data_IF_666978452691
#
_entry.id   IF_666978452691
#
_cell.length_a   1.000
_cell.length_b   1.000
_cell.length_c   1.000
_cell.angle_alpha   90.00
_cell.angle_beta   90.00
_cell.angle_gamma   90.00
#
_symmetry.space_group_name_H-M   'P 1'
#
loop_
_entity.id
_entity.type
_entity.pdbx_description
1 polymer ?
#
# COMPACT_ATOMS: atom_id res chain seq x y z
N UNK A 1 -31.63 -50.51 43.27
CA UNK A 1 -30.70 -49.87 43.16
C UNK A 1 -30.16 -48.85 42.22
N UNK A 2 -30.97 -47.72 42.37
CA UNK A 2 -30.43 -46.82 43.10
C UNK A 2 -29.39 -45.66 42.69
N UNK A 3 -29.35 -45.15 41.55
CA UNK A 3 -29.06 -43.45 41.79
C UNK A 3 -28.12 -42.57 42.02
N UNK A 4 -28.10 -41.70 41.72
CA UNK A 4 -26.67 -40.95 41.07
C UNK A 4 -26.43 -39.52 42.15
N UNK A 5 -24.83 -39.06 41.46
CA UNK A 5 -24.52 -37.68 41.93
C UNK A 5 -23.54 -37.13 40.73
N UNK A 6 -22.79 -35.96 39.88
CA UNK A 6 -23.26 -34.97 39.67
C UNK A 6 -22.28 -34.40 38.88
N UNK A 7 -21.82 -33.39 38.64
CA UNK A 7 -22.60 -32.09 38.49
C UNK A 7 -22.71 -31.01 36.70
N UNK A 8 -23.89 -30.50 37.09
CA UNK A 8 -23.10 -28.95 35.60
C UNK A 8 -22.73 -28.28 36.52
N UNK A 9 -21.80 -26.95 35.30
CA UNK A 9 -22.32 -27.04 34.24
C UNK A 9 -22.07 -25.18 33.50
N UNK A 10 -22.14 -25.26 32.11
CA UNK A 10 -21.70 -24.03 31.75
C UNK A 10 -23.11 -22.90 31.90
N UNK A 11 -22.61 -21.54 32.38
CA UNK A 11 -23.11 -20.38 32.05
C UNK A 11 -23.05 -19.09 31.31
N UNK A 12 -23.73 -18.54 30.16
CA UNK A 12 -23.15 -17.31 29.34
C UNK A 12 -23.98 -15.74 30.12
N UNK A 13 -23.64 -14.81 30.33
CA UNK A 13 -24.09 -13.80 30.59
C UNK A 13 -24.12 -12.32 29.89
N UNK A 14 -25.32 -11.30 29.91
CA UNK A 14 -25.61 -10.97 28.39
C UNK A 14 -25.64 -9.37 28.87
N UNK A 15 -25.88 -8.19 28.06
CA UNK A 15 -26.35 -7.00 28.37
C UNK A 15 -27.71 -6.73 29.12
N UNK A 16 -27.34 -5.65 29.64
CA UNK A 16 -28.55 -5.02 29.93
C UNK A 16 -28.58 -3.88 30.25
N UNK A 17 -29.49 -2.76 30.08
CA UNK A 17 -30.27 -1.11 29.81
C UNK A 17 -31.43 -0.95 30.41
N UNK A 18 -31.83 0.11 30.67
CA UNK A 18 -33.01 1.03 30.89
C UNK A 18 -33.28 1.27 32.81
N UNK A 19 -33.56 2.01 33.41
CA UNK A 19 -34.61 3.61 32.50
C UNK A 19 -34.76 4.39 33.24
N UNK A 20 -35.18 6.01 32.93
CA UNK A 20 -35.15 7.13 33.50
C UNK A 20 -36.41 7.18 34.47
N UNK A 21 -36.28 8.14 35.50
CA UNK A 21 -37.11 9.15 35.67
C UNK A 21 -36.66 10.22 36.63
N UNK A 22 -37.88 11.09 35.74
CA UNK A 22 -38.89 12.53 36.56
C UNK A 22 -38.16 13.84 37.21
N UNK A 23 -37.98 14.93 36.78
CA UNK A 23 -38.19 16.22 37.56
C UNK A 23 -37.56 16.42 38.68
N UNK A 24 -37.71 17.69 39.23
CA UNK A 24 -38.54 18.87 38.56
C UNK A 24 -37.49 20.53 38.86
N UNK A 25 -37.52 21.63 38.42
CA UNK A 25 -37.89 22.83 38.36
C UNK A 25 -36.82 24.13 39.66
N UNK A 26 -35.67 24.93 38.67
CA UNK A 26 -36.07 26.13 39.48
C UNK A 26 -34.72 26.87 40.38
N UNK A 27 -34.15 27.72 39.47
CA UNK A 27 -33.94 29.14 39.91
C UNK A 27 -33.04 29.51 40.59
N UNK A 28 -31.76 30.21 40.60
CA UNK A 28 -31.14 31.13 40.94
C UNK A 28 -30.17 30.76 42.46
N UNK A 29 -29.30 32.26 43.20
CA UNK A 29 -28.79 32.89 42.59
C UNK A 29 -27.11 32.99 43.13
N UNK A 30 -26.21 34.45 42.62
CA UNK A 30 -25.33 35.28 43.31
C UNK A 30 -24.27 34.80 44.52
N UNK A 31 -23.37 34.93 44.32
CA UNK A 31 -21.96 35.15 45.21
C UNK A 31 -21.29 34.68 45.84
N UNK A 32 -19.99 34.76 46.45
CA UNK A 32 -19.45 33.47 47.52
C UNK A 32 -19.42 34.50 48.97
N UNK A 33 -18.93 33.73 49.88
CA UNK A 33 -18.18 34.19 51.26
C UNK A 33 -17.18 33.05 51.75
N UNK A 34 -16.12 34.18 52.51
CA UNK A 34 -14.91 33.85 52.89
C UNK A 34 -15.05 33.13 54.61
N UNK A 35 -14.47 32.66 55.42
CA UNK A 35 -14.33 32.36 56.38
C UNK A 35 -13.38 30.81 56.51
N UNK A 36 -12.15 30.75 56.41
CA UNK A 36 -11.76 31.16 57.89
C UNK A 36 -11.51 30.32 58.99
N UNK A 37 -10.15 30.03 59.03
CA UNK A 37 -9.37 29.41 60.56
C UNK A 37 -10.28 28.77 61.52
N UNK A 38 -9.82 26.87 61.29
CA UNK A 38 -9.64 26.24 62.89
C UNK A 38 -8.63 25.54 63.23
N UNK A 39 -7.43 26.28 63.39
CA UNK A 39 -6.37 25.41 63.23
C UNK A 39 -6.13 25.14 64.92
N UNK A 40 -6.64 24.09 65.54
CA UNK A 40 -5.78 23.91 66.46
C UNK A 40 -5.79 22.29 67.19
N UNK A 41 -4.34 21.62 67.52
CA UNK A 41 -4.67 20.41 68.16
C UNK A 41 -4.17 18.94 67.49
N UNK A 42 -4.02 18.70 67.27
CA UNK A 42 -3.41 17.11 67.58
C UNK A 42 -1.87 17.24 67.63
N UNK A 43 -1.12 16.88 68.55
CA UNK A 43 0.57 16.42 68.30
C UNK A 43 0.74 14.99 69.28
N UNK A 44 0.72 14.32 67.94
CA UNK A 44 1.24 12.93 68.41
C UNK A 44 2.35 12.58 67.77
N UNK A 45 2.85 11.86 68.68
CA UNK A 45 4.71 11.24 67.60
C UNK A 45 4.41 10.05 66.94
N UNK A 46 4.16 10.28 65.62
CA UNK A 46 4.85 9.15 64.58
C UNK A 46 5.78 9.68 64.10
N UNK A 47 6.59 8.18 64.39
CA UNK A 47 7.98 8.31 63.73
C UNK A 47 7.84 8.23 62.33
N UNK A 48 9.31 9.13 62.04
CA UNK A 48 9.35 9.36 60.25
C UNK A 48 9.88 7.87 59.56
N UNK A 49 8.58 6.98 59.17
CA UNK A 49 9.15 5.98 58.18
C UNK A 49 10.26 7.06 57.16
N UNK A 50 11.16 6.40 56.53
CA UNK A 50 11.63 7.39 55.57
C UNK A 50 10.98 6.15 54.53
N UNK A 51 10.29 7.54 53.41
CA UNK A 51 9.50 7.15 52.16
C UNK A 51 10.65 6.27 51.19
N UNK A 52 10.23 4.98 51.07
CA UNK A 52 10.75 4.00 50.58
C UNK A 52 10.38 4.11 49.09
N UNK A 53 11.22 4.48 48.34
CA UNK A 53 11.10 4.66 46.80
C UNK A 53 10.65 3.61 45.91
N UNK A 54 9.27 4.35 45.14
CA UNK A 54 8.75 2.58 44.45
C UNK A 54 10.16 1.78 43.33
N UNK A 55 9.43 0.74 43.62
CA UNK A 55 10.57 0.14 42.87
C UNK A 55 11.02 0.16 41.30
N UNK A 56 11.84 0.45 41.27
CA UNK A 56 12.12 0.70 39.31
C UNK A 56 11.28 1.07 38.44
N UNK A 57 10.47 1.84 38.72
CA UNK A 57 10.15 2.77 37.14
C UNK A 57 10.79 2.18 35.95
N UNK A 58 11.61 0.98 35.49
CA UNK A 58 12.06 1.16 34.12
C UNK A 58 11.21 2.09 33.19
N UNK A 59 11.44 3.10 32.92
CA UNK A 59 11.01 3.90 31.92
C UNK A 59 10.97 3.04 30.86
N UNK A 60 9.74 2.10 30.26
CA UNK A 60 10.68 1.30 28.98
C UNK A 60 10.43 1.94 27.98
N UNK A 61 12.16 1.51 27.51
CA UNK A 61 12.80 2.81 26.41
C UNK A 61 11.70 2.67 25.38
N UNK A 62 11.50 3.26 24.48
CA UNK A 62 10.93 3.44 22.86
C UNK A 62 11.93 3.00 22.43
N UNK A 63 12.07 1.67 21.91
CA UNK A 63 12.46 1.11 20.58
C UNK A 63 13.46 1.89 19.97
N UNK A 64 15.25 3.22 20.31
CA UNK A 64 15.20 3.67 19.91
C UNK A 64 15.14 3.76 18.34
N UNK A 65 14.28 4.82 17.30
CA UNK A 65 14.29 4.56 16.50
C UNK A 65 15.54 3.87 15.28
N UNK A 66 15.76 2.79 14.79
CA UNK A 66 17.49 2.18 13.85
C UNK A 66 17.47 3.64 13.48
N UNK A 67 18.97 3.96 13.47
CA UNK A 67 19.89 4.69 12.88
C UNK A 67 20.25 4.49 11.09
N UNK A 68 18.82 3.58 11.08
CA UNK A 68 18.55 3.85 9.09
C UNK A 68 18.96 5.25 8.49
N UNK A 69 17.99 6.14 9.21
CA UNK A 69 17.87 7.53 8.17
C UNK A 69 19.04 8.00 7.87
N UNK A 70 20.23 8.09 9.57
CA UNK A 70 21.52 8.72 8.99
C UNK A 70 22.30 7.85 7.62
N UNK A 71 21.94 6.29 7.73
CA UNK A 71 22.35 5.23 7.00
C UNK A 71 21.99 5.63 5.82
N UNK A 72 21.00 5.73 5.53
CA UNK A 72 20.13 6.30 4.20
C UNK A 72 20.36 7.28 3.59
N UNK A 73 20.73 8.31 3.68
CA UNK A 73 21.09 9.50 3.69
C UNK A 73 22.92 9.55 3.14
N UNK A 74 23.60 8.29 3.60
CA UNK A 74 24.49 7.92 3.53
C UNK A 74 24.88 7.20 1.75
N UNK A 75 23.82 6.90 1.68
CA UNK A 75 23.87 5.81 0.65
C UNK A 75 23.04 6.44 -0.68
N UNK A 76 22.66 7.77 -0.49
CA UNK A 76 22.19 8.56 -1.49
C UNK A 76 23.59 9.89 -1.57
N UNK A 77 23.86 10.09 -0.43
CA UNK A 77 25.02 10.42 -0.64
C UNK A 77 26.23 10.13 -1.73
N UNK A 78 26.86 8.93 -1.19
CA UNK A 78 28.14 7.90 -2.11
C UNK A 78 27.69 8.32 -3.34
N UNK A 79 26.54 8.17 -4.16
CA UNK A 79 26.26 8.25 -5.88
C UNK A 79 25.97 9.85 -6.13
N UNK A 80 25.51 10.72 -5.13
CA UNK A 80 25.85 12.32 -5.47
C UNK A 80 27.02 12.63 -5.96
N UNK A 81 28.00 12.04 -5.01
CA UNK A 81 29.39 12.54 -5.06
C UNK A 81 30.56 12.02 -6.24
N UNK A 82 30.11 10.87 -6.54
CA UNK A 82 30.96 9.76 -7.67
C UNK A 82 30.14 10.05 -8.80
N UNK A 83 29.04 9.90 -9.07
CA UNK A 83 28.36 10.04 -9.90
C UNK A 83 29.05 11.53 -11.26
N UNK A 84 29.50 11.89 -11.18
CA UNK A 84 29.66 12.69 -12.53
C UNK A 84 28.47 12.84 -14.30
N UNK A 85 28.01 13.85 -13.93
CA UNK A 85 26.97 13.55 -15.56
C UNK A 85 27.67 12.85 -16.55
N UNK A 86 27.43 11.80 -17.32
CA UNK A 86 28.27 11.60 -18.60
C UNK A 86 28.36 12.96 -19.52
N UNK A 87 27.23 13.83 -19.35
CA UNK A 87 26.92 14.66 -20.33
C UNK A 87 26.53 15.90 -19.89
N UNK A 88 26.96 17.00 -19.72
CA UNK A 88 26.10 17.63 -19.47
C UNK A 88 25.36 18.54 -20.74
N UNK A 89 23.65 19.02 -20.43
CA UNK A 89 22.86 19.10 -21.81
C UNK A 89 22.91 20.97 -21.82
N UNK A 90 23.73 21.31 -22.84
CA UNK A 90 23.86 22.23 -23.76
C UNK A 90 22.79 23.50 -23.95
N UNK A 91 21.57 23.28 -23.65
CA UNK A 91 20.27 23.81 -23.79
C UNK A 91 19.50 23.32 -22.34
N UNK A 92 18.32 24.49 -22.08
CA UNK A 92 17.87 24.05 -20.80
C UNK A 92 16.83 23.48 -20.97
N UNK A 93 16.82 21.98 -20.40
CA UNK A 93 15.75 21.29 -20.57
C UNK A 93 14.46 21.51 -20.27
N UNK A 94 13.41 21.54 -20.83
CA UNK A 94 11.68 21.69 -21.01
C UNK A 94 11.66 20.79 -19.65
N UNK A 95 10.48 21.28 -18.47
CA UNK A 95 10.36 20.21 -17.73
C UNK A 95 9.07 19.84 -18.16
N UNK A 96 7.95 20.68 -18.87
CA UNK A 96 6.81 19.79 -19.75
C UNK A 96 7.08 19.86 -21.76
N UNK A 97 6.56 18.61 -21.99
CA UNK A 97 6.78 18.65 -23.40
C UNK A 97 4.76 18.70 -23.82
N UNK A 98 4.50 19.80 -24.37
CA UNK A 98 3.10 19.96 -24.51
C UNK A 98 2.68 18.74 -26.00
N UNK A 99 4.15 18.61 -26.36
CA UNK A 99 3.59 18.20 -28.15
C UNK A 99 3.55 16.75 -27.70
N UNK A 100 3.88 15.97 -26.40
CA UNK A 100 4.11 14.70 -26.24
C UNK A 100 2.53 14.34 -25.44
N UNK A 101 1.46 15.25 -25.51
CA UNK A 101 -0.07 15.41 -25.43
C UNK A 101 -0.78 14.73 -25.99
N UNK A 102 -0.16 15.24 -27.46
CA UNK A 102 -0.50 15.31 -28.81
C UNK A 102 -0.09 13.68 -29.38
N UNK A 103 0.82 13.27 -28.90
CA UNK A 103 1.50 11.66 -28.95
C UNK A 103 0.64 10.54 -28.97
N UNK A 104 -0.60 10.11 -30.02
CA UNK A 104 -1.55 9.33 -29.62
C UNK A 104 -0.76 7.79 -28.86
N UNK A 105 0.16 7.21 -28.99
CA UNK A 105 0.69 6.29 -28.16
C UNK A 105 1.30 6.59 -27.20
N UNK A 106 1.93 7.42 -26.68
CA UNK A 106 1.85 7.96 -25.76
C UNK A 106 1.36 8.66 -24.16
N UNK A 107 0.11 8.99 -25.14
CA UNK A 107 -1.20 9.40 -24.34
C UNK A 107 -1.87 7.99 -24.00
N UNK A 108 -1.85 7.07 -24.52
CA UNK A 108 -2.29 5.72 -24.41
C UNK A 108 -1.50 4.87 -23.29
N UNK A 109 -0.14 5.22 -23.54
CA UNK A 109 1.05 4.95 -22.48
C UNK A 109 0.60 5.25 -21.53
N UNK A 110 0.45 6.53 -20.77
CA UNK A 110 0.40 7.27 -20.06
C UNK A 110 -1.26 7.07 -19.57
N UNK A 111 -1.92 6.56 -19.66
CA UNK A 111 -3.15 6.13 -19.61
C UNK A 111 -3.20 4.46 -19.36
N UNK A 112 -2.87 3.95 -19.78
CA UNK A 112 -2.05 2.36 -19.47
C UNK A 112 -1.26 2.63 -18.15
N UNK A 113 -0.49 3.37 -17.76
CA UNK A 113 0.20 3.48 -17.22
C UNK A 113 -0.32 3.85 -15.60
N UNK A 114 -1.20 4.59 -15.41
CA UNK A 114 -1.94 5.39 -14.59
C UNK A 114 -3.26 4.45 -14.16
N UNK A 115 -3.88 3.50 -14.63
CA UNK A 115 -4.91 2.74 -14.72
C UNK A 115 -3.90 0.97 -14.28
N UNK A 116 -2.83 0.95 -14.48
CA UNK A 116 -2.17 -0.16 -14.53
C UNK A 116 -1.09 -0.14 -12.75
N UNK A 117 -0.66 1.29 -12.56
CA UNK A 117 -0.01 1.95 -11.04
C UNK A 117 -1.38 1.30 -9.85
N UNK A 118 -2.60 1.93 -10.79
CA UNK A 118 -3.34 2.07 -9.72
C UNK A 118 -4.10 0.57 -9.39
N UNK A 119 -3.87 -0.05 -10.53
CA UNK A 119 -4.68 -1.44 -10.16
C UNK A 119 -3.90 -2.13 -9.25
N UNK A 120 -2.36 -2.19 -9.44
CA UNK A 120 -1.00 -2.93 -9.17
C UNK A 120 -0.91 -3.13 -7.28
N UNK A 121 -1.44 -2.14 -7.11
CA UNK A 121 -0.92 -1.33 -5.62
C UNK A 121 -1.89 -2.10 -4.71
N UNK A 122 -3.21 -1.62 -5.36
CA UNK A 122 -4.34 -2.36 -4.32
C UNK A 122 -3.71 -3.98 -4.05
N UNK A 123 -3.45 -4.75 -4.57
CA UNK A 123 -2.66 -6.01 -4.29
C UNK A 123 -1.84 -6.12 -2.94
N UNK A 124 -0.90 -5.16 -3.37
CA UNK A 124 0.00 -4.84 -2.71
C UNK A 124 -0.26 -4.56 -1.07
N UNK A 125 -1.00 -3.79 -0.76
CA UNK A 125 -1.48 -3.00 0.07
C UNK A 125 -2.29 -3.98 1.28
N UNK A 126 -3.71 -4.84 0.30
CA UNK A 126 -4.51 -5.56 0.71
C UNK A 126 -4.41 -6.84 1.20
N UNK A 127 -2.96 -7.48 -0.08
CA UNK A 127 -2.99 -9.28 0.75
C UNK A 127 -3.03 -9.71 1.88
N UNK A 128 -2.15 -9.18 2.76
CA UNK A 128 -1.82 -9.43 3.84
C UNK A 128 -3.00 -9.79 5.08
N UNK A 129 -4.27 -8.71 5.04
CA UNK A 129 -5.30 -8.07 5.29
C UNK A 129 -6.31 -9.80 4.74
N UNK A 130 -6.26 -9.78 3.62
CA UNK A 130 -7.08 -10.53 2.78
C UNK A 130 -6.60 -11.97 3.16
N UNK A 131 -5.14 -12.38 3.49
CA UNK A 131 -4.36 -13.47 3.76
C UNK A 131 -5.27 -14.04 5.30
N UNK A 132 -5.30 -13.12 6.52
CA UNK A 132 -5.73 -12.81 7.36
C UNK A 132 -7.27 -13.62 7.55
N UNK A 133 -8.22 -12.65 6.72
CA UNK A 133 -9.39 -12.51 7.55
C UNK A 133 -10.16 -13.91 6.20
N UNK A 134 -9.66 -13.84 5.13
CA UNK A 134 -10.20 -15.00 4.16
C UNK A 134 -9.57 -16.19 4.13
N UNK A 135 -8.55 -16.30 4.07
CA UNK A 135 -7.77 -17.73 4.36
C UNK A 135 -7.30 -18.47 5.76
N UNK A 136 -7.52 -17.50 6.45
CA UNK A 136 -7.05 -18.19 8.24
C UNK A 136 -5.63 -17.28 8.93
N UNK A 137 -4.97 -17.20 7.79
CA UNK A 137 -3.18 -17.06 7.69
C UNK A 137 -3.07 -16.38 9.30
N UNK A 138 -2.21 -17.17 10.01
CA UNK A 138 -1.51 -16.07 10.94
C UNK A 138 -0.66 -14.72 10.72
N UNK A 139 -0.74 -14.07 11.70
CA UNK A 139 0.13 -12.84 11.34
C UNK A 139 1.52 -12.82 11.09
N UNK A 140 2.05 -13.76 11.43
CA UNK A 140 3.65 -14.32 10.97
C UNK A 140 4.15 -14.61 10.01
N UNK A 141 2.76 -15.57 9.37
CA UNK A 141 3.03 -15.95 7.93
C UNK A 141 2.07 -14.67 7.37
N UNK A 142 1.57 -13.52 7.32
CA UNK A 142 0.68 -13.00 6.42
C UNK A 142 2.09 -11.81 6.67
N UNK A 143 2.57 -11.28 7.42
CA UNK A 143 3.72 -10.59 7.00
C UNK A 143 4.70 -10.52 6.14
N UNK A 144 4.99 -11.59 6.14
CA UNK A 144 5.83 -12.13 4.92
C UNK A 144 5.40 -12.28 3.40
N UNK A 145 4.43 -11.98 3.29
CA UNK A 145 3.49 -12.22 2.01
C UNK A 145 4.34 -11.07 1.00
N UNK A 146 4.47 -9.40 1.47
CA UNK A 146 5.04 -8.76 1.07
C UNK A 146 6.29 -8.24 0.46
N UNK A 147 7.18 -9.46 1.57
CA UNK A 147 8.50 -9.89 1.27
C UNK A 147 8.46 -10.97 0.01
N UNK A 148 7.58 -11.99 0.18
CA UNK A 148 7.62 -12.98 -1.00
C UNK A 148 6.99 -11.91 -2.52
N UNK A 149 6.58 -11.28 -2.55
CA UNK A 149 6.25 -10.11 -3.68
C UNK A 149 6.88 -9.73 -4.28
N UNK A 150 7.80 -9.06 -3.31
CA UNK A 150 9.04 -8.02 -3.33
C UNK A 150 10.25 -8.97 -3.98
N UNK A 151 10.79 -10.39 -3.23
CA UNK A 151 11.31 -11.58 -4.08
C UNK A 151 11.09 -11.52 -4.98
N UNK A 152 9.95 -12.23 -5.47
CA UNK A 152 9.64 -12.67 -7.00
C UNK A 152 9.30 -11.15 -7.89
N UNK A 153 9.39 -10.03 -7.32
CA UNK A 153 9.41 -8.91 -8.44
C UNK A 153 10.85 -8.63 -8.42
N UNK A 154 11.81 -8.81 -7.82
CA UNK A 154 13.14 -8.74 -7.69
C UNK A 154 13.93 -9.61 -8.74
N UNK A 155 13.46 -10.55 -9.08
CA UNK A 155 13.57 -12.01 -10.60
C UNK A 155 12.60 -11.28 -11.31
N UNK A 156 11.45 -10.76 -11.47
CA UNK A 156 10.74 -10.33 -12.36
C UNK A 156 11.33 -8.94 -12.88
N UNK A 157 12.17 -8.24 -12.42
CA UNK A 157 13.22 -7.04 -12.53
C UNK A 157 14.30 -7.11 -13.64
N UNK A 158 14.53 -8.51 -13.72
CA UNK A 158 16.01 -9.06 -14.21
C UNK A 158 15.85 -9.83 -15.68
N UNK A 159 15.32 -10.78 -15.12
CA UNK A 159 15.02 -11.89 -16.32
C UNK A 159 14.40 -11.38 -17.46
N UNK A 160 12.75 -10.59 -17.26
CA UNK A 160 12.33 -10.33 -18.79
C UNK A 160 12.73 -8.90 -19.43
N UNK A 161 13.24 -8.52 -18.43
CA UNK A 161 14.09 -6.87 -18.77
C UNK A 161 14.77 -7.11 -19.83
N UNK A 162 16.17 -8.01 -19.42
CA UNK A 162 16.89 -8.51 -21.08
C UNK A 162 16.25 -9.22 -22.20
N UNK A 163 14.96 -9.76 -21.58
CA UNK A 163 13.92 -9.90 -23.08
C UNK A 163 13.76 -8.90 -23.52
N UNK A 164 12.94 -7.91 -22.77
CA UNK A 164 12.40 -6.87 -23.71
C UNK A 164 13.61 -6.19 -24.70
N UNK A 165 14.88 -6.39 -24.69
CA UNK A 165 15.77 -5.49 -25.58
C UNK A 165 15.35 -6.63 -27.08
N UNK A 166 14.91 -7.37 -26.72
CA UNK A 166 14.77 -8.23 -28.12
C UNK A 166 13.62 -8.37 -28.91
N UNK A 167 12.35 -8.21 -27.54
CA UNK A 167 11.19 -8.62 -28.19
C UNK A 167 10.53 -7.51 -28.86
N UNK A 168 11.19 -6.20 -27.76
CA UNK A 168 10.11 -4.81 -27.85
C UNK A 168 9.89 -4.59 -26.59
N UNK A 169 9.95 -2.85 -26.20
CA UNK A 169 9.79 -2.93 -24.91
C UNK A 169 7.62 -3.14 -24.53
N UNK A 170 7.34 -2.27 -25.55
CA UNK A 170 5.86 -2.13 -24.98
C UNK A 170 5.11 -3.31 -25.55
N UNK A 171 5.85 -4.24 -26.46
CA UNK A 171 5.30 -5.66 -26.51
C UNK A 171 5.18 -6.48 -25.16
N UNK A 172 6.53 -6.29 -24.57
CA UNK A 172 6.84 -6.93 -23.08
C UNK A 172 5.84 -6.69 -22.33
N UNK A 173 5.62 -5.27 -22.02
CA UNK A 173 5.26 -4.63 -20.90
C UNK A 173 3.37 -4.55 -21.15
N UNK A 174 3.21 -4.94 -22.33
CA UNK A 174 1.69 -5.02 -22.22
C UNK A 174 1.42 -6.73 -22.03
N UNK A 175 2.11 -7.67 -22.31
CA UNK A 175 2.15 -8.89 -22.02
C UNK A 175 2.13 -9.52 -20.54
N UNK A 176 3.21 -8.81 -19.98
CA UNK A 176 2.90 -8.33 -18.74
C UNK A 176 1.79 -7.75 -17.91
N UNK A 177 1.61 -6.58 -18.30
CA UNK A 177 0.22 -5.81 -17.78
C UNK A 177 -1.06 -7.30 -17.90
N UNK A 178 -0.90 -8.05 -19.02
CA UNK A 178 -2.05 -9.08 -19.14
C UNK A 178 -1.40 -10.18 -18.40
N UNK A 179 -0.57 -10.45 -18.32
CA UNK A 179 -0.64 -11.15 -17.06
C UNK A 179 -1.03 -11.33 -15.61
N UNK A 180 -0.23 -9.91 -15.31
CA UNK A 180 -0.99 -9.44 -13.84
C UNK A 180 -2.71 -9.17 -13.65
N UNK A 181 -2.81 -8.67 -14.78
CA UNK A 181 -4.39 -8.81 -14.73
C UNK A 181 -5.37 -10.17 -14.29
N UNK A 182 -4.93 -10.81 -14.88
CA UNK A 182 -4.80 -12.49 -15.04
C UNK A 182 -5.05 -13.06 -12.98
N UNK A 183 -3.32 -12.70 -13.26
CA UNK A 183 -3.46 -13.26 -11.95
C UNK A 183 -4.27 -12.76 -10.95
N UNK A 184 -4.37 -10.78 -10.73
CA UNK A 184 -5.16 -10.41 -10.02
C UNK A 184 -6.50 -10.88 -9.68
N UNK A 185 -7.32 -11.17 -10.99
CA UNK A 185 -8.61 -11.87 -11.10
C UNK A 185 -8.61 -13.43 -10.39
N UNK A 186 -7.22 -14.57 -11.18
CA UNK A 186 -8.03 -15.37 -9.88
C UNK A 186 -7.12 -15.48 -8.59
N UNK A 187 -7.14 -14.16 -7.83
CA UNK A 187 -7.01 -14.14 -6.33
C UNK A 187 -8.78 -14.42 -5.69
N UNK A 188 -9.61 -14.19 -6.78
CA UNK A 188 -10.95 -14.24 -6.81
C UNK A 188 -11.52 -15.37 -6.46
N UNK A 189 -10.51 -16.70 -7.14
CA UNK A 189 -10.29 -18.30 -6.66
C UNK A 189 -9.78 -19.37 -5.49
N UNK A 190 -9.07 -18.42 -5.21
CA UNK A 190 -7.69 -18.62 -4.10
C UNK A 190 -8.50 -18.40 -2.96
N UNK A 191 -9.10 -19.13 -2.11
CA UNK A 191 -9.49 -19.40 -0.51
C UNK A 191 -8.45 -19.82 0.08
N UNK A 192 -7.03 -20.22 0.15
CA UNK A 192 -5.85 -21.57 0.39
C UNK A 192 -4.62 -20.57 0.60
N UNK A 193 -4.21 -20.85 1.84
CA UNK A 193 -3.02 -19.97 2.31
C UNK A 193 -1.91 -20.44 1.39
N UNK A 194 -1.84 -21.89 0.81
CA UNK A 194 -0.64 -22.53 -0.04
C UNK A 194 -0.83 -21.31 -1.95
N UNK A 195 -2.46 -21.21 -1.87
CA UNK A 195 -2.64 -20.66 -3.23
C UNK A 195 -1.91 -19.30 -3.54
N UNK A 196 -2.26 -18.31 -1.89
CA UNK A 196 -1.83 -17.10 -1.63
C UNK A 196 0.18 -17.17 -1.53
N UNK A 197 0.41 -18.03 -1.28
CA UNK A 197 1.89 -18.34 -0.75
C UNK A 197 2.14 -17.91 -2.77
N UNK A 198 1.98 -18.89 -3.42
CA UNK A 198 2.29 -19.16 -4.80
C UNK A 198 1.44 -18.26 -5.66
N UNK A 199 0.57 -17.60 -5.41
CA UNK A 199 0.81 -16.35 -5.70
C UNK A 199 1.80 -14.93 -5.59
N UNK A 200 1.90 -14.82 -4.50
CA UNK A 200 2.49 -13.56 -4.53
C UNK A 200 4.10 -14.06 -5.37
N UNK A 201 4.56 -14.99 -5.24
CA UNK A 201 5.96 -14.93 -6.11
C UNK A 201 5.64 -14.52 -7.32
N UNK A 202 4.16 -15.36 -8.07
CA UNK A 202 4.03 -15.19 -9.57
C UNK A 202 3.69 -13.31 -9.53
N UNK A 203 3.13 -13.37 -8.86
CA UNK A 203 2.05 -11.56 -8.82
C UNK A 203 3.26 -11.01 -8.81
N UNK A 204 4.08 -11.14 -8.16
CA UNK A 204 5.56 -10.19 -7.51
C UNK A 204 6.55 -10.34 -9.24
N UNK A 205 6.51 -11.50 -9.51
CA UNK A 205 7.56 -11.66 -10.71
C UNK A 205 6.52 -11.04 -12.17
N UNK A 206 5.59 -11.19 -12.24
CA UNK A 206 4.94 -10.21 -13.30
C UNK A 206 4.49 -8.98 -13.38
N UNK A 207 4.45 -8.30 -11.88
CA UNK A 207 3.96 -6.94 -11.84
C UNK A 207 5.56 -6.60 -11.27
N UNK A 208 6.44 -7.11 -11.30
CA UNK A 208 8.34 -6.45 -11.08
C UNK A 208 8.45 -5.85 -12.56
N UNK A 209 8.23 -6.49 -13.33
CA UNK A 209 8.73 -6.63 -14.95
C UNK A 209 8.00 -5.03 -15.33
N UNK A 210 6.43 -5.18 -15.25
CA UNK A 210 5.43 -3.85 -15.31
C UNK A 210 6.20 -2.87 -14.57
N UNK A 211 6.60 -2.43 -13.33
CA UNK A 211 6.88 -1.46 -13.07
C UNK A 211 8.66 -1.12 -13.32
N UNK A 212 9.33 -1.92 -13.92
CA UNK A 212 10.59 -1.58 -14.59
C UNK A 212 10.86 -0.88 -15.79
N UNK A 213 9.91 -1.44 -16.44
CA UNK A 213 9.42 -1.24 -18.17
C UNK A 213 9.09 0.28 -18.69
N UNK A 214 8.57 0.78 -17.69
CA UNK A 214 7.95 2.19 -18.11
C UNK A 214 8.95 3.18 -18.79
N UNK A 215 10.30 3.06 -17.77
CA UNK A 215 11.69 3.98 -18.23
C UNK A 215 11.92 3.45 -20.17
N UNK A 216 12.64 2.46 -19.94
CA UNK A 216 12.64 2.12 -21.61
C UNK A 216 11.36 2.30 -22.73
N UNK A 217 10.53 1.74 -22.15
CA UNK A 217 9.59 2.25 -23.00
C UNK A 217 8.88 3.38 -23.08
N UNK A 218 9.17 4.41 -22.53
CA UNK A 218 9.32 6.32 -22.47
C UNK A 218 10.17 6.16 -23.52
N UNK A 219 11.86 5.65 -23.15
CA UNK A 219 12.46 5.91 -24.33
C UNK A 219 12.39 5.65 -25.79
N UNK A 220 11.98 4.50 -25.98
CA UNK A 220 11.39 3.78 -27.14
C UNK A 220 10.49 4.59 -27.99
N UNK A 221 9.70 5.60 -27.05
CA UNK A 221 8.27 6.47 -27.86
C UNK A 221 9.24 7.47 -28.30
N UNK A 222 9.92 8.27 -27.47
CA UNK A 222 10.50 9.07 -27.27
C UNK A 222 11.46 9.67 -28.56
N UNK A 223 10.83 10.59 -29.65
CA UNK A 223 11.87 10.69 -30.42
C UNK A 223 13.09 12.23 -30.72
N UNK A 224 12.61 12.34 -29.55
CA UNK A 224 14.11 13.14 -29.08
C UNK A 224 14.84 13.01 -27.64
N UNK A 225 15.86 12.90 -27.74
CA UNK A 225 16.68 12.90 -26.14
C UNK A 225 16.90 14.15 -24.98
N UNK A 226 16.25 15.45 -25.74
CA UNK A 226 15.94 16.30 -24.83
C UNK A 226 14.78 16.49 -24.82
N UNK A 227 13.33 15.52 -24.83
CA UNK A 227 12.62 16.14 -24.20
C UNK A 227 12.13 14.63 -23.26
N UNK A 228 12.95 13.69 -23.79
CA UNK A 228 12.49 12.23 -23.10
C UNK A 228 12.79 12.56 -21.55
N UNK A 229 13.39 13.42 -20.93
CA UNK A 229 13.20 13.80 -19.21
C UNK A 229 12.10 13.87 -18.94
N UNK A 230 11.33 14.95 -19.49
CA UNK A 230 10.16 15.77 -19.24
C UNK A 230 9.34 14.12 -19.78
N UNK A 231 8.90 13.13 -20.69
CA UNK A 231 8.40 12.69 -20.99
C UNK A 231 8.47 11.26 -19.75
N UNK A 232 9.67 11.14 -19.48
CA UNK A 232 9.38 10.24 -18.47
C UNK A 232 9.11 11.08 -17.02
N UNK A 233 9.35 12.05 -16.24
CA UNK A 233 8.23 12.65 -15.55
C UNK A 233 7.22 12.58 -15.64
N UNK A 234 6.54 13.15 -16.83
CA UNK A 234 4.94 13.39 -16.78
C UNK A 234 4.24 11.57 -16.87
N UNK A 235 4.94 10.96 -17.31
CA UNK A 235 4.42 9.15 -16.91
C UNK A 235 4.78 8.99 -15.97
N UNK A 236 5.37 9.19 -14.87
CA UNK A 236 5.85 9.02 -13.87
C UNK A 236 5.05 9.30 -12.88
N UNK A 237 4.46 10.95 -13.38
CA UNK A 237 3.55 11.51 -12.71
C UNK A 237 2.00 10.62 -12.91
N UNK A 238 1.32 10.48 -13.92
CA UNK A 238 0.30 9.36 -14.12
C UNK A 238 0.66 8.43 -13.52
N UNK A 239 1.62 8.03 -13.43
CA UNK A 239 1.49 6.69 -12.26
C UNK A 239 1.50 7.08 -11.04
N UNK A 240 1.89 8.15 -10.59
CA UNK A 240 2.03 8.50 -8.68
C UNK A 240 0.64 9.02 -8.51
N UNK A 241 -0.08 9.56 -9.49
CA UNK A 241 -1.33 9.88 -8.78
C UNK A 241 -2.35 8.24 -9.19
N UNK A 242 -2.24 7.46 -10.17
CA UNK A 242 -2.94 6.18 -10.35
C UNK A 242 -2.16 5.21 -8.40
N UNK A 243 -1.25 5.03 -8.49
CA UNK A 243 -0.99 4.76 -6.70
C UNK A 243 -1.23 5.37 -5.86
N UNK A 244 -1.34 7.10 -5.68
CA UNK A 244 -2.42 7.32 -4.70
C UNK A 244 -3.73 7.33 -4.69
N UNK A 245 -4.31 6.92 -5.51
CA UNK A 245 -5.60 6.95 -5.21
C UNK A 245 -6.69 5.21 -5.24
N UNK A 246 -5.69 4.54 -5.80
CA UNK A 246 -6.08 3.10 -6.08
C UNK A 246 -6.98 2.26 -4.42
N UNK A 247 -5.66 2.59 -3.66
CA UNK A 247 -5.70 2.38 -2.65
C UNK A 247 -6.71 2.59 -1.56
N UNK A 248 -7.23 3.57 -1.55
CA UNK A 248 -8.04 4.69 -1.14
C UNK A 248 -9.66 4.02 -1.43
N UNK A 249 -9.73 3.98 -2.68
CA UNK A 249 -11.17 3.93 -3.67
C UNK A 249 -11.29 1.78 -3.53
N UNK A 250 -9.67 1.10 -3.35
CA UNK A 250 -10.04 -0.37 -2.73
C UNK A 250 -10.58 -0.12 -1.26
N UNK A 251 -9.88 0.53 -0.09
CA UNK A 251 -10.86 0.56 0.95
C UNK A 251 -12.05 1.28 1.48
N UNK A 252 -12.60 1.72 0.54
CA UNK A 252 -14.07 2.13 0.62
C UNK A 252 -14.92 1.12 -0.47
N UNK A 253 -14.73 0.39 -1.28
CA UNK A 253 -15.08 -0.86 -1.71
C UNK A 253 -15.06 -1.53 -0.91
N UNK A 254 -14.22 -2.26 -0.22
CA UNK A 254 -14.33 -3.29 0.79
C UNK A 254 -15.21 -3.19 1.80
N UNK A 255 -15.11 -2.00 2.29
CA UNK A 255 -15.99 -1.42 3.49
C UNK A 255 -17.94 -1.50 2.83
N UNK A 256 -18.02 -1.89 2.20
CA UNK A 256 -19.46 -1.70 1.57
C UNK A 256 -19.89 -3.29 1.90
N UNK A 257 -19.57 -4.10 2.42
CA UNK A 257 -20.46 -5.03 2.92
C UNK A 257 -19.44 -5.64 4.49
N UNK A 258 -20.59 -4.38 5.13
CA UNK A 258 -19.77 -4.65 6.26
C UNK A 258 -17.75 -4.77 6.96
N UNK A 259 -17.29 -4.51 5.91
CA UNK A 259 -15.59 -4.60 5.80
C UNK A 259 -15.36 -6.13 4.97
N UNK A 260 -16.40 -6.95 4.82
CA UNK A 260 -16.26 -8.35 3.86
C UNK A 260 -16.42 -8.25 2.28
N UNK A 261 -15.99 -7.13 1.47
CA UNK A 261 -16.17 -6.77 0.59
C UNK A 261 -15.26 -7.25 -0.65
N UNK A 262 -13.94 -8.37 -0.15
CA UNK A 262 -12.61 -8.60 -0.87
C UNK A 262 -12.68 -9.18 -2.39
N UNK A 263 -14.24 -9.67 -2.81
CA UNK A 263 -14.33 -9.88 -4.15
C UNK A 263 -14.19 -8.70 -4.98
N UNK A 264 -15.15 -7.43 -4.46
CA UNK A 264 -15.50 -5.94 -5.34
C UNK A 264 -13.98 -5.40 -4.96
N UNK A 265 -13.30 -5.48 -4.12
CA UNK A 265 -11.67 -4.62 -3.70
C UNK A 265 -10.72 -5.87 -5.01
N UNK A 266 -10.67 -6.87 -5.28
CA UNK A 266 -10.20 -8.01 -6.12
C UNK A 266 -10.79 -7.38 -7.88
N UNK A 267 -11.79 -7.42 -8.09
CA UNK A 267 -12.46 -7.09 -9.42
C UNK A 267 -12.30 -5.74 -9.49
N UNK A 268 -12.21 -4.55 -8.52
CA UNK A 268 -11.48 -3.31 -9.15
C UNK A 268 -9.90 -3.56 -9.50
N UNK A 269 -8.88 -4.09 -8.63
CA UNK A 269 -7.96 -4.16 -9.16
C UNK A 269 -7.51 -5.10 -10.85
N UNK A 270 -8.20 -5.93 -10.88
CA UNK A 270 -8.47 -6.57 -11.90
C UNK A 270 -8.62 -5.84 -13.19
N UNK A 271 -10.04 -5.25 -12.67
CA UNK A 271 -10.42 -4.29 -13.84
C UNK A 271 -9.67 -2.99 -14.44
N UNK A 272 -8.80 -2.62 -13.22
CA UNK A 272 -8.16 -1.70 -13.75
C UNK A 272 -6.82 -2.12 -14.62
N UNK A 273 -6.33 -3.85 -14.31
CA UNK A 273 -5.09 -3.93 -14.96
C UNK A 273 -5.70 -4.48 -16.23
N UNK A 274 -6.50 -4.99 -16.56
CA UNK A 274 -7.26 -5.01 -17.73
C UNK A 274 -7.20 -3.72 -18.72
N UNK A 275 -7.87 -2.69 -17.59
CA UNK A 275 -7.91 -0.94 -18.75
C UNK A 275 -5.89 -0.99 -19.11
N UNK A 276 -5.75 -0.93 -18.46
CA UNK A 276 -4.49 -0.75 -18.24
C UNK A 276 -4.07 -1.46 -19.55
N UNK A 277 -4.28 -2.70 -19.67
CA UNK A 277 -3.72 -3.97 -20.80
C UNK A 277 -4.29 -3.22 -22.34
N UNK A 278 -5.61 -3.29 -21.83
CA UNK A 278 -6.09 -2.54 -23.52
C UNK A 278 -6.03 -1.28 -23.65
N UNK A 279 -5.84 -0.25 -22.90
CA UNK A 279 -4.57 0.66 -23.17
C UNK A 279 -3.43 0.72 -23.79
N UNK A 280 -2.64 -0.10 -23.35
CA UNK A 280 -1.41 -0.45 -23.81
C UNK A 280 -1.15 -1.02 -25.38
N UNK A 281 -2.57 -1.86 -25.31
CA UNK A 281 -2.50 -2.65 -26.58
C UNK A 281 -3.46 -1.49 -27.62
N UNK A 282 -3.95 -0.56 -27.35
CA UNK A 282 -4.22 1.21 -28.30
C UNK A 282 -3.04 1.60 -28.31
N UNK A 283 -1.51 1.38 -27.44
CA UNK A 283 -0.71 2.64 -27.31
C UNK A 283 0.50 1.60 -28.60
N UNK A 284 0.30 0.21 -28.81
CA UNK A 284 0.75 -0.37 -29.36
C UNK A 284 0.21 -0.66 -31.03
N UNK A 285 -0.93 -0.44 -31.19
CA UNK A 285 -1.95 -0.41 -32.11
C UNK A 285 -1.80 1.05 -33.45
N UNK A 286 -1.09 2.12 -31.92
CA UNK A 286 -0.88 3.42 -32.43
C UNK A 286 -0.17 3.61 -33.09
N UNK A 287 0.77 2.92 -32.83
CA UNK A 287 2.42 3.16 -32.68
C UNK A 287 3.17 2.05 -33.95
N UNK A 288 2.33 1.12 -33.86
CA UNK A 288 2.79 -0.08 -35.18
C UNK A 288 2.17 -0.62 -36.12
N UNK A 289 0.40 -0.21 -35.96
CA UNK A 289 -0.72 -0.59 -36.60
C UNK A 289 -1.09 -2.16 -36.34
N UNK A 290 -2.14 -2.49 -37.21
CA UNK A 290 -2.24 -4.21 -36.82
C UNK A 290 -1.35 -5.78 -36.80
N UNK A 291 0.01 -5.13 -36.88
CA UNK A 291 1.35 -5.86 -37.65
C UNK A 291 1.50 -7.04 -36.44
N UNK A 292 1.09 -8.01 -35.87
CA UNK A 292 1.74 -8.97 -34.92
C UNK A 292 2.82 -8.33 -34.49
N UNK A 293 3.72 -9.11 -35.98
CA UNK A 293 5.07 -9.70 -35.58
C UNK A 293 6.39 -8.31 -36.14
N UNK A 294 5.81 -7.05 -35.12
CA UNK A 294 6.54 -6.00 -35.90
C UNK A 294 6.36 -5.48 -33.67
N UNK A 295 8.61 -5.12 -33.51
CA UNK A 295 8.74 -4.82 -32.50
C UNK A 295 8.24 -3.14 -32.19
N UNK A 296 8.12 -2.73 -30.76
CA UNK A 296 7.43 -1.64 -30.27
C UNK A 296 7.76 -1.11 -28.84
#
# INVERSE_FOLDING_TARGET
MQEPQSSTGTVFLPFGEKTAHHEDHSTGDSTPRETKDNDSVVRGNHKTVPLQSPPNTQASQLPTPPNGGTRAWLQVAVPLLVMRPLQYPGNRRSLWDKNSLFDVPYVFFGFGTLFGYMGIYVVFFYIELYAMSRAGMSSDLAFYLLALVNAGSSLGRILPNFAADYVGTLNMQTTFAFASAVLSLSLLAIGNVQGILAFCVLYGFFTGTFVSLPAPTVASLSPNVASLGARMSMAFMAAGIGSLIGSPIAGAILSTDGGNNWNGLQAWSGALLVLSTLSMVAARTAKVGFKLDAKA
#
